data_IF_405928758943
#
_entry.id   IF_405928758943
#
_cell.length_a   1.000
_cell.length_b   1.000
_cell.length_c   1.000
_cell.angle_alpha   90.00
_cell.angle_beta   90.00
_cell.angle_gamma   90.00
#
_symmetry.space_group_name_H-M   'P 1'
#
loop_
_entity.id
_entity.type
_entity.pdbx_description
1 polymer ?
#
# COMPACT_ATOMS: atom_id res chain seq x y z
N UNK A 1 4.89 14.64 -11.73
CA UNK A 1 4.74 13.45 -10.75
C UNK A 1 4.74 11.82 -12.01
N UNK A 2 3.56 12.32 -13.01
CA UNK A 2 3.61 10.81 -13.68
C UNK A 2 4.85 10.94 -14.99
N UNK A 3 5.07 11.92 -15.60
CA UNK A 3 6.72 11.64 -16.24
C UNK A 3 7.71 10.91 -15.47
N UNK A 4 7.14 11.51 -14.59
CA UNK A 4 8.93 10.41 -13.36
C UNK A 4 8.66 9.07 -13.51
N UNK A 5 7.39 8.59 -12.76
CA UNK A 5 7.29 7.62 -12.81
C UNK A 5 6.90 6.87 -14.01
N UNK A 6 6.61 7.15 -15.22
CA UNK A 6 6.44 6.29 -15.91
C UNK A 6 8.15 6.12 -16.33
N UNK A 7 8.81 7.13 -16.54
CA UNK A 7 10.37 7.17 -16.72
C UNK A 7 11.47 6.14 -15.66
N UNK A 8 11.28 6.11 -14.19
CA UNK A 8 11.87 5.07 -13.73
C UNK A 8 11.11 3.84 -13.73
N UNK A 9 9.98 3.88 -13.88
CA UNK A 9 9.59 2.22 -14.11
C UNK A 9 9.88 1.70 -15.73
N UNK A 10 9.76 2.20 -16.66
CA UNK A 10 10.50 2.19 -17.86
C UNK A 10 12.22 1.58 -18.40
N UNK A 11 12.88 2.42 -17.42
CA UNK A 11 14.31 2.83 -17.25
C UNK A 11 14.24 0.97 -16.46
N UNK A 12 13.73 0.83 -15.50
CA UNK A 12 13.60 -0.62 -14.80
C UNK A 12 13.00 -2.11 -15.70
N UNK A 13 12.68 -1.84 -16.98
CA UNK A 13 12.56 -2.59 -17.68
C UNK A 13 10.64 -3.23 -17.35
N UNK A 14 10.19 -2.67 -16.86
CA UNK A 14 8.62 -2.62 -17.35
C UNK A 14 7.88 -1.98 -18.72
N UNK A 15 6.91 -3.32 -18.50
CA UNK A 15 6.03 -2.49 -19.53
C UNK A 15 5.64 -1.31 -19.03
N UNK A 16 5.19 0.36 -19.95
CA UNK A 16 4.47 1.13 -18.91
C UNK A 16 3.51 1.57 -19.69
N UNK A 17 2.01 1.28 -18.85
CA UNK A 17 0.51 2.33 -19.37
C UNK A 17 0.64 3.49 -18.80
N UNK A 18 0.10 4.95 -19.40
CA UNK A 18 -1.04 5.70 -18.41
C UNK A 18 -2.29 5.17 -19.18
N UNK A 19 -3.04 4.49 -17.99
CA UNK A 19 -4.34 4.31 -17.45
C UNK A 19 -5.15 5.62 -17.63
N UNK A 20 -5.36 6.41 -18.36
CA UNK A 20 -6.58 7.41 -18.54
C UNK A 20 -7.95 7.17 -18.16
N UNK A 21 -8.63 7.49 -16.88
CA UNK A 21 -10.04 7.20 -16.45
C UNK A 21 -10.77 8.36 -16.65
N UNK A 22 -10.14 9.43 -17.31
CA UNK A 22 -11.33 10.31 -17.66
C UNK A 22 -11.00 11.87 -16.63
N UNK A 23 -10.83 11.61 -15.03
CA UNK A 23 -10.70 13.06 -14.26
C UNK A 23 -9.18 12.68 -14.02
N UNK A 24 -8.29 11.55 -14.18
CA UNK A 24 -7.07 11.81 -13.47
C UNK A 24 -6.25 10.01 -14.63
N UNK A 25 -5.38 10.23 -14.45
CA UNK A 25 -3.98 9.09 -15.02
C UNK A 25 -3.44 8.05 -14.27
N UNK A 26 -3.45 6.83 -13.77
CA UNK A 26 -2.32 5.97 -13.00
C UNK A 26 -1.35 6.19 -14.20
N UNK A 27 -0.40 5.85 -13.51
CA UNK A 27 0.74 5.01 -14.16
C UNK A 27 0.81 3.57 -13.63
N UNK A 28 0.68 2.76 -14.99
CA UNK A 28 0.91 1.51 -14.33
C UNK A 28 2.32 0.82 -15.28
N UNK A 29 3.15 0.25 -14.68
CA UNK A 29 4.04 -0.74 -14.64
C UNK A 29 3.81 -1.95 -14.50
N UNK A 30 4.11 -2.87 -15.79
CA UNK A 30 4.01 -4.14 -15.35
C UNK A 30 5.29 -5.36 -16.12
N UNK A 31 5.96 -5.94 -15.42
CA UNK A 31 6.74 -7.10 -15.52
C UNK A 31 6.13 -8.66 -15.44
N UNK A 32 6.26 -9.06 -16.79
CA UNK A 32 5.13 -10.52 -16.90
C UNK A 32 6.37 -11.40 -16.10
N UNK A 33 5.64 -12.26 -15.27
CA UNK A 33 6.02 -13.47 -14.72
C UNK A 33 6.52 -14.65 -15.65
N UNK A 34 7.36 -15.62 -15.20
CA UNK A 34 8.14 -16.78 -16.94
C UNK A 34 7.26 -18.18 -15.88
N UNK A 35 6.48 -18.08 -14.63
CA UNK A 35 5.61 -19.66 -14.50
C UNK A 35 4.09 -19.53 -14.29
N UNK A 36 3.80 -18.32 -13.89
CA UNK A 36 2.29 -18.40 -13.48
C UNK A 36 2.12 -16.35 -13.25
N UNK A 37 1.60 -16.16 -14.74
CA UNK A 37 1.82 -14.73 -15.66
C UNK A 37 0.67 -14.48 -15.21
N UNK A 38 -0.53 -15.21 -15.15
CA UNK A 38 -1.61 -15.19 -14.96
C UNK A 38 -1.60 -14.60 -14.07
N UNK A 39 -1.06 -14.80 -12.82
CA UNK A 39 -1.15 -14.09 -10.71
C UNK A 39 -0.56 -12.88 -10.92
N UNK A 40 -1.36 -12.25 -10.75
CA UNK A 40 -0.51 -10.55 -10.41
C UNK A 40 -0.26 -10.32 -9.00
N UNK A 41 1.05 -10.18 -8.67
CA UNK A 41 1.42 -8.86 -7.52
C UNK A 41 1.39 -7.87 -7.58
N UNK A 42 0.68 -6.93 -6.93
CA UNK A 42 0.57 -5.28 -7.62
C UNK A 42 1.10 -4.96 -5.93
N UNK A 43 2.04 -3.72 -6.15
CA UNK A 43 2.44 -2.96 -5.45
C UNK A 43 1.88 -1.50 -5.37
N UNK A 44 1.56 -0.65 -4.83
CA UNK A 44 0.94 0.62 -5.25
C UNK A 44 1.37 1.63 -3.98
N UNK A 45 0.88 3.08 -4.56
CA UNK A 45 1.23 4.41 -3.95
C UNK A 45 0.21 5.31 -4.96
N UNK A 46 -0.23 6.32 -4.11
CA UNK A 46 -1.06 7.41 -4.93
C UNK A 46 0.54 8.72 -4.88
N UNK A 47 0.43 9.35 -5.76
CA UNK A 47 1.12 10.29 -6.08
C UNK A 47 0.82 12.17 -6.16
N UNK A 48 -0.71 11.64 -5.71
CA UNK A 48 -1.48 13.69 -5.77
C UNK A 48 -0.90 13.51 -4.32
N UNK A 49 -1.37 15.02 -4.11
CA UNK A 49 -1.38 15.44 -2.42
C UNK A 49 -2.52 16.39 -2.66
N UNK A 50 -2.49 16.71 -1.20
CA UNK A 50 -3.44 18.12 -0.81
C UNK A 50 -2.90 19.27 -1.08
N UNK A 51 -3.91 20.31 -1.92
CA UNK A 51 -3.78 21.56 -2.19
C UNK A 51 -3.10 22.46 -0.97
N UNK A 52 -1.68 22.81 -0.98
CA UNK A 52 -1.15 23.86 0.18
C UNK A 52 -0.24 22.60 0.92
N UNK A 53 -0.17 21.43 0.70
CA UNK A 53 0.52 20.58 1.82
C UNK A 53 1.66 20.43 0.76
N UNK A 54 3.11 19.80 1.09
CA UNK A 54 3.79 19.49 0.75
C UNK A 54 4.06 18.27 0.24
N UNK A 55 2.91 17.67 0.20
CA UNK A 55 3.25 16.16 -0.42
C UNK A 55 4.41 15.38 0.20
N UNK A 56 5.01 15.43 1.35
CA UNK A 56 6.14 15.00 1.28
C UNK A 56 6.31 13.92 2.25
N UNK A 57 5.66 13.35 3.01
CA UNK A 57 5.25 12.32 3.42
C UNK A 57 4.00 11.29 2.55
N UNK A 58 3.38 12.22 2.62
CA UNK A 58 1.83 11.72 2.17
C UNK A 58 1.88 12.36 0.47
N UNK A 59 1.91 11.65 -0.08
CA UNK A 59 2.56 10.57 -0.52
C UNK A 59 4.04 10.51 -1.55
N UNK A 60 4.72 10.66 -1.15
CA UNK A 60 6.25 11.05 -2.27
C UNK A 60 6.48 10.17 -1.57
N UNK A 61 6.53 9.88 -0.04
CA UNK A 61 7.50 8.61 0.51
C UNK A 61 6.95 7.18 0.00
N UNK A 62 5.75 7.18 -0.01
CA UNK A 62 5.25 6.00 -0.89
C UNK A 62 5.59 5.69 -2.00
N UNK A 63 5.19 6.87 -3.21
CA UNK A 63 5.53 6.37 -4.61
C UNK A 63 7.06 6.35 -4.81
N UNK A 64 8.21 7.72 -3.76
CA UNK A 64 9.19 6.70 -4.16
C UNK A 64 9.67 5.34 -3.60
N UNK A 65 9.28 4.69 -2.55
CA UNK A 65 9.30 3.65 -2.09
C UNK A 65 8.72 2.80 -3.21
N UNK A 66 7.82 2.72 -3.75
CA UNK A 66 7.12 1.71 -4.83
C UNK A 66 7.86 1.62 -6.12
N UNK A 67 8.53 3.01 -6.23
CA UNK A 67 9.55 2.83 -7.52
C UNK A 67 10.61 2.33 -7.09
N UNK A 68 11.49 2.47 -6.39
CA UNK A 68 12.82 2.02 -5.49
C UNK A 68 12.48 0.42 -5.77
N UNK A 69 11.22 0.07 -5.28
CA UNK A 69 11.16 -1.74 -5.09
C UNK A 69 10.94 -2.18 -6.57
N UNK A 70 10.12 -1.27 -7.75
CA UNK A 70 10.34 -1.56 -9.12
C UNK A 70 11.93 -1.57 -9.54
N UNK A 71 12.21 -1.05 -9.36
CA UNK A 71 14.11 -0.80 -9.77
C UNK A 71 14.64 -2.06 -8.68
N UNK A 72 14.63 -2.72 -7.73
CA UNK A 72 15.32 -3.65 -7.09
C UNK A 72 14.57 -4.56 -7.49
N UNK A 73 13.58 -5.10 -7.54
CA UNK A 73 12.76 -6.43 -8.03
C UNK A 73 12.76 -6.32 -9.56
N UNK A 74 13.03 -5.23 -10.33
CA UNK A 74 13.33 -5.28 -12.06
C UNK A 74 14.71 -6.37 -11.60
N UNK A 75 15.75 -6.08 -11.16
CA UNK A 75 16.73 -7.20 -11.18
C UNK A 75 16.21 -8.83 -10.88
N UNK A 76 15.84 -9.28 -10.43
CA UNK A 76 15.29 -11.13 -10.46
C UNK A 76 14.05 -10.94 -11.46
N UNK A 77 13.92 -12.47 -11.84
CA UNK A 77 12.95 -13.29 -12.15
C UNK A 77 11.98 -13.72 -11.69
N UNK A 78 10.21 -13.71 -11.12
CA UNK A 78 9.56 -14.01 -10.74
C UNK A 78 8.61 -15.05 -11.63
N UNK A 79 7.90 -16.32 -11.05
CA UNK A 79 6.95 -16.44 -11.52
C UNK A 79 5.66 -15.92 -11.65
N UNK A 80 5.08 -14.94 -10.59
CA UNK A 80 4.09 -14.48 -10.74
C UNK A 80 4.38 -12.92 -11.80
N UNK A 81 3.73 -12.50 -12.60
CA UNK A 81 3.54 -10.92 -13.20
C UNK A 81 3.82 -10.11 -12.05
N UNK A 82 4.48 -8.87 -12.11
CA UNK A 82 4.98 -7.62 -10.94
C UNK A 82 3.91 -6.63 -11.45
N UNK A 83 2.92 -5.91 -11.28
CA UNK A 83 2.74 -4.41 -10.90
C UNK A 83 2.69 -3.69 -10.38
N UNK A 84 3.12 -2.57 -10.94
CA UNK A 84 3.58 -0.93 -10.07
C UNK A 84 2.66 -0.15 -10.59
N UNK A 85 2.32 0.64 -9.34
CA UNK A 85 1.19 1.38 -9.64
C UNK A 85 1.27 2.35 -9.18
N UNK A 86 1.61 3.79 -9.65
CA UNK A 86 1.36 5.14 -9.44
C UNK A 86 0.44 5.54 -9.31
N UNK A 87 -0.76 5.79 -8.42
CA UNK A 87 -2.46 6.13 -8.47
C UNK A 87 -2.72 7.49 -8.81
N UNK A 88 -3.18 8.28 -9.12
CA UNK A 88 -3.59 9.71 -9.13
C UNK A 88 -4.78 9.97 -8.48
N UNK A 89 -5.47 10.99 -8.04
CA UNK A 89 -6.54 11.53 -7.29
C UNK A 89 -7.40 10.44 -5.82
N UNK A 90 -5.82 9.75 -5.32
CA UNK A 90 -6.46 9.32 -3.70
C UNK A 90 -6.99 11.01 -2.94
N UNK A 91 -6.37 11.91 -2.86
CA UNK A 91 -6.86 12.69 -1.91
C UNK A 91 -8.42 13.61 -2.52
N UNK A 92 -8.80 13.14 -3.37
CA UNK A 92 -10.26 13.38 -4.10
C UNK A 92 -10.95 12.56 -4.09
N UNK A 93 -10.75 11.17 -3.30
CA UNK A 93 -11.57 10.01 -2.80
C UNK A 93 -11.43 9.10 -3.86
N UNK A 94 -10.27 8.06 -3.51
CA UNK A 94 -9.95 7.09 -4.18
C UNK A 94 -9.84 6.84 -5.84
N UNK A 95 -10.22 7.90 -6.46
CA UNK A 95 -10.15 7.77 -7.96
C UNK A 95 -9.35 6.89 -8.22
N UNK A 96 -8.17 7.01 -8.68
CA UNK A 96 -7.59 6.38 -9.47
C UNK A 96 -7.41 4.68 -9.02
N UNK A 97 -7.20 4.13 -7.94
CA UNK A 97 -7.15 3.08 -7.31
C UNK A 97 -8.64 1.82 -7.58
N UNK A 98 -9.50 3.37 -7.57
CA UNK A 98 -11.20 2.60 -7.75
C UNK A 98 -11.21 2.14 -9.45
N UNK A 99 -10.77 3.15 -9.85
CA UNK A 99 -10.98 2.83 -11.77
C UNK A 99 -9.81 1.53 -12.05
N UNK A 100 -9.10 1.50 -11.18
CA UNK A 100 -7.70 0.60 -11.88
C UNK A 100 -8.34 -1.07 -11.58
N UNK A 101 -9.12 -0.97 -9.77
CA UNK A 101 -9.83 -1.83 -9.46
C UNK A 101 -10.72 -2.50 -10.10
N UNK A 102 -11.67 -1.77 -10.59
CA UNK A 102 -13.13 -1.72 -11.09
C UNK A 102 -12.79 -2.03 -12.43
N UNK A 103 -11.34 -2.07 -13.50
CA UNK A 103 -10.87 -2.00 -14.55
C UNK A 103 -9.88 -3.56 -14.47
N UNK A 104 -9.43 -4.02 -13.33
CA UNK A 104 -9.30 -5.58 -13.03
C UNK A 104 -10.31 -6.16 -13.16
N UNK A 105 -11.15 -5.99 -11.75
CA UNK A 105 -12.43 -6.65 -11.90
C UNK A 105 -13.31 -7.09 -13.13
N UNK A 106 -13.13 -5.86 -14.16
CA UNK A 106 -14.06 -6.32 -15.41
C UNK A 106 -13.54 -7.11 -16.12
N UNK A 107 -11.87 -7.41 -16.25
CA UNK A 107 -11.46 -7.30 -17.24
C UNK A 107 -10.96 -9.30 -16.80
N UNK A 108 -11.19 -9.34 -15.77
CA UNK A 108 -11.03 -11.42 -14.53
C UNK A 108 -9.39 -10.81 -14.54
N UNK A 109 -8.72 -9.82 -14.00
CA UNK A 109 -7.36 -10.03 -13.59
C UNK A 109 -7.20 -10.72 -12.50
N UNK A 110 -6.35 -11.38 -12.45
CA UNK A 110 -6.05 -12.19 -10.88
C UNK A 110 -5.13 -11.16 -10.49
N UNK A 111 -5.54 -11.09 -9.41
CA UNK A 111 -4.35 -9.79 -8.46
C UNK A 111 -4.38 -10.90 -7.21
N UNK A 112 -3.14 -11.74 -7.68
CA UNK A 112 -2.92 -12.41 -6.07
C UNK A 112 -2.54 -12.13 -4.58
N UNK A 113 -2.23 -10.68 -4.90
CA UNK A 113 -2.10 -9.86 -3.65
C UNK A 113 -1.84 -8.40 -3.91
N UNK A 114 -2.23 -7.37 -3.59
CA UNK A 114 -2.46 -5.98 -3.30
C UNK A 114 -1.39 -5.42 -2.52
N UNK A 115 -0.48 -4.77 -2.33
CA UNK A 115 -0.15 -3.79 -1.22
C UNK A 115 0.03 -2.23 -1.41
N UNK A 116 -0.67 -1.34 -0.80
CA UNK A 116 -0.41 -0.08 -1.36
C UNK A 116 -0.19 0.80 0.33
N UNK A 117 1.38 1.28 -0.17
CA UNK A 117 2.45 2.08 0.78
C UNK A 117 1.76 3.90 0.64
N UNK A 118 1.46 3.85 1.95
CA UNK A 118 0.98 5.32 2.04
C UNK A 118 1.81 5.99 3.47
N UNK A 119 2.71 6.90 3.39
CA UNK A 119 3.27 7.81 4.41
C UNK A 119 4.22 6.53 4.82
N UNK A 120 5.37 6.51 4.31
CA UNK A 120 6.48 5.53 4.86
C UNK A 120 7.64 6.22 5.34
N UNK A 121 7.32 7.35 5.61
CA UNK A 121 8.98 8.51 5.80
C UNK A 121 9.06 8.97 7.13
N UNK A 122 8.25 9.11 7.97
CA UNK A 122 8.22 9.30 8.97
C UNK A 122 8.56 8.52 10.29
N UNK A 123 9.07 9.08 11.38
CA UNK A 123 9.50 8.11 12.77
C UNK A 123 9.91 9.23 13.64
N UNK A 124 9.06 8.18 14.83
CA UNK A 124 9.89 9.28 16.02
C UNK A 124 10.30 8.26 17.41
N UNK A 125 11.16 8.30 18.01
CA UNK A 125 11.42 7.33 18.83
C UNK A 125 11.81 8.10 20.52
N UNK A 126 10.90 9.08 20.30
CA UNK A 126 10.71 9.53 21.67
C UNK A 126 9.50 8.63 22.83
N UNK A 127 9.38 8.14 23.64
CA UNK A 127 8.23 7.54 24.44
C UNK A 127 7.13 8.30 24.44
N UNK A 128 6.53 8.09 24.13
CA UNK A 128 4.68 8.49 24.01
C UNK A 128 4.44 9.55 22.80
N UNK A 129 5.46 9.29 22.10
CA UNK A 129 4.98 10.27 21.07
C UNK A 129 4.09 9.57 19.78
N UNK A 130 3.75 8.73 20.34
CA UNK A 130 2.21 8.00 19.60
C UNK A 130 1.17 7.95 20.32
N UNK A 131 0.22 8.11 19.51
CA UNK A 131 -1.32 7.93 20.06
C UNK A 131 -2.01 7.19 19.06
N UNK A 132 -3.20 6.34 19.59
CA UNK A 132 -3.92 5.39 19.26
C UNK A 132 -5.78 5.93 19.12
N UNK A 133 -5.93 5.99 17.85
CA UNK A 133 -7.52 6.16 17.74
C UNK A 133 -8.10 5.40 19.14
N UNK A 134 -9.57 6.37 19.52
CA UNK A 134 -10.17 5.85 20.14
C UNK A 134 -11.40 4.43 20.17
N UNK A 135 -11.11 3.13 21.01
CA UNK A 135 -11.76 2.36 20.66
C UNK A 135 -10.64 1.35 20.08
N UNK A 136 -9.10 1.77 19.39
CA UNK A 136 -8.58 0.36 18.64
C UNK A 136 -8.58 -0.51 19.67
N UNK A 137 -8.20 -0.37 21.07
CA UNK A 137 -8.25 -1.08 21.95
C UNK A 137 -9.29 -2.72 21.65
N UNK A 138 -10.41 -2.42 21.12
CA UNK A 138 -11.67 -3.05 21.67
C UNK A 138 -11.65 -4.01 20.56
N UNK A 139 -11.03 -3.08 19.13
CA UNK A 139 -10.87 -4.70 17.89
C UNK A 139 -9.65 -4.77 17.63
N UNK A 140 -8.41 -4.60 18.37
CA UNK A 140 -6.79 -4.62 18.07
C UNK A 140 -6.22 -4.65 19.55
N UNK A 141 -6.80 -5.14 20.56
CA UNK A 141 -6.12 -5.24 21.74
C UNK A 141 -4.76 -5.66 21.78
N UNK A 142 -4.17 -6.86 21.36
CA UNK A 142 -2.76 -7.83 20.80
C UNK A 142 -1.89 -6.33 20.22
N UNK A 143 -2.54 -5.75 19.51
CA UNK A 143 -1.15 -4.69 18.83
C UNK A 143 -1.22 -3.21 19.83
N UNK A 144 -2.44 -2.82 20.08
CA UNK A 144 -2.57 -2.14 21.05
C UNK A 144 -1.16 -2.49 22.11
N UNK A 145 -1.61 -3.64 22.63
CA UNK A 145 -0.32 -4.17 23.50
C UNK A 145 1.37 -4.51 23.12
N UNK A 146 1.08 -4.42 21.39
CA UNK A 146 2.74 -4.38 21.54
C UNK A 146 3.12 -2.56 20.71
N UNK A 147 2.08 -1.76 20.93
CA UNK A 147 2.74 -0.55 20.54
C UNK A 147 2.93 0.24 21.67
N UNK A 148 2.00 -0.37 23.35
CA UNK A 148 2.39 -0.30 24.80
C UNK A 148 3.65 -0.46 25.18
N UNK A 149 4.33 -1.63 24.52
CA UNK A 149 5.77 -2.64 24.90
C UNK A 149 6.57 -1.45 24.28
N UNK A 150 6.38 -0.88 23.17
CA UNK A 150 7.18 0.18 22.65
C UNK A 150 7.30 1.13 23.64
N UNK A 151 6.23 1.72 24.63
CA UNK A 151 6.66 2.72 25.07
C UNK A 151 5.58 3.68 24.41
N UNK A 152 4.96 3.47 23.34
CA UNK A 152 3.94 4.32 22.59
C UNK A 152 5.35 4.91 21.40
N UNK A 153 6.28 4.51 20.97
CA UNK A 153 6.94 5.30 19.99
C UNK A 153 6.17 5.28 18.95
N UNK A 154 6.40 6.19 18.40
CA UNK A 154 6.35 6.12 16.58
C UNK A 154 6.86 5.49 15.70
N UNK A 155 7.77 4.31 15.98
CA UNK A 155 8.97 4.36 15.09
C UNK A 155 8.59 2.57 14.57
N UNK A 156 6.80 2.33 14.09
CA UNK A 156 6.76 1.13 13.12
C UNK A 156 5.89 1.46 11.77
N UNK A 157 5.94 0.58 10.75
CA UNK A 157 4.73 0.26 10.45
C UNK A 157 3.46 -0.51 11.19
N UNK A 158 2.20 0.41 10.34
CA UNK A 158 1.04 -0.43 10.71
C UNK A 158 0.74 -0.86 9.05
N UNK A 159 0.12 -2.17 9.92
CA UNK A 159 -0.20 -2.71 8.37
C UNK A 159 -1.72 -3.54 8.73
N UNK A 160 -2.61 -3.03 8.16
CA UNK A 160 -4.20 -3.08 7.52
C UNK A 160 -4.10 -3.94 6.45
N UNK A 161 -5.07 -5.59 7.31
CA UNK A 161 -5.06 -6.37 5.84
C UNK A 161 -6.54 -6.93 6.00
N UNK A 162 -7.39 -7.50 5.15
CA UNK A 162 -8.42 -8.16 5.09
C UNK A 162 -7.82 -9.93 5.69
N UNK A 163 -8.99 -10.70 5.37
CA UNK A 163 -8.79 -11.61 6.05
C UNK A 163 -7.96 -12.55 4.72
N UNK A 164 -8.73 -12.49 3.29
CA UNK A 164 -8.01 -13.16 2.38
C UNK A 164 -5.81 -12.55 2.22
N UNK A 165 -5.78 -11.71 2.92
CA UNK A 165 -4.65 -11.11 3.03
C UNK A 165 -3.57 -11.52 3.98
N UNK A 166 -4.19 -12.70 5.17
CA UNK A 166 -3.43 -13.15 5.78
C UNK A 166 -2.32 -13.80 5.59
N UNK A 167 -1.65 -14.27 5.14
CA UNK A 167 -0.45 -15.08 4.78
C UNK A 167 0.45 -14.03 4.12
N UNK A 168 0.10 -12.94 3.62
CA UNK A 168 0.43 -12.10 2.48
C UNK A 168 1.06 -11.12 3.83
N UNK A 169 0.17 -10.77 4.56
CA UNK A 169 0.19 -9.94 5.91
C UNK A 169 1.54 -9.76 6.84
N UNK A 170 1.29 -11.52 7.17
CA UNK A 170 2.65 -12.05 7.80
C UNK A 170 3.65 -12.08 7.21
N UNK A 171 3.59 -12.51 6.04
CA UNK A 171 4.80 -12.75 5.29
C UNK A 171 5.76 -11.30 5.25
N UNK A 172 4.94 -10.34 4.84
CA UNK A 172 5.59 -8.72 5.04
C UNK A 172 5.81 -8.36 6.56
N UNK A 173 5.10 -8.71 7.36
CA UNK A 173 5.62 -8.15 9.20
C UNK A 173 6.83 -9.37 9.38
N UNK A 174 6.53 -10.01 8.83
CA UNK A 174 8.24 -10.86 9.08
C UNK A 174 9.41 -10.40 8.06
N UNK A 175 9.21 -10.35 7.09
CA UNK A 175 10.24 -9.01 6.37
C UNK A 175 10.80 -8.14 7.27
N UNK A 176 9.75 -7.58 7.49
CA UNK A 176 9.92 -5.92 8.00
C UNK A 176 10.96 -6.18 9.70
N UNK A 177 10.32 -7.05 10.19
CA UNK A 177 11.00 -8.04 11.74
C UNK A 177 12.40 -8.03 11.70
N UNK A 178 12.63 -8.62 10.38
CA UNK A 178 14.24 -9.60 9.90
C UNK A 178 14.79 -8.23 9.58
N UNK A 179 14.38 -7.27 9.25
CA UNK A 179 14.99 -6.40 8.99
C UNK A 179 15.66 -4.95 9.84
N UNK A 180 14.91 -5.54 11.67
CA UNK A 180 15.67 -4.47 12.17
C UNK A 180 14.48 -3.46 12.41
N UNK A 181 13.20 -3.69 11.81
CA UNK A 181 12.27 -2.34 11.58
C UNK A 181 10.91 -2.85 12.71
N UNK A 182 10.46 -2.67 13.38
CA UNK A 182 8.81 -3.06 14.03
C UNK A 182 7.78 -2.68 12.98
N UNK A 183 7.26 -3.55 12.78
CA UNK A 183 5.48 -3.84 12.33
C UNK A 183 4.42 -4.09 13.16
N UNK A 184 3.14 -3.52 13.27
CA UNK A 184 1.96 -3.29 13.78
C UNK A 184 0.95 -3.97 12.81
N UNK A 185 0.79 -5.44 12.83
CA UNK A 185 -0.25 -5.76 12.05
C UNK A 185 -1.36 -6.29 12.59
N UNK A 186 -2.17 -5.71 11.58
CA UNK A 186 -3.63 -5.60 12.18
C UNK A 186 -4.78 -6.69 10.75
N UNK A 187 -4.94 -7.56 11.47
CA UNK A 187 -6.24 -8.39 10.53
C UNK A 187 -7.52 -7.80 10.49
N UNK A 188 -8.35 -7.13 10.00
CA UNK A 188 -9.54 -6.01 9.68
C UNK A 188 -10.81 -7.26 9.68
N UNK A 189 -11.02 -7.56 10.52
CA UNK A 189 -12.85 -8.74 10.25
C UNK A 189 -13.65 -7.58 9.38
N UNK A 190 -14.53 -9.06 8.59
CA UNK A 190 -15.58 -8.32 7.89
C UNK A 190 -16.08 -7.24 8.69
N UNK A 191 -16.58 -7.48 9.83
CA UNK A 191 -17.54 -6.40 10.41
C UNK A 191 -17.07 -5.14 10.60
N UNK A 192 -15.84 -5.04 10.45
CA UNK A 192 -14.80 -3.76 10.74
C UNK A 192 -14.87 -2.67 9.21
N UNK A 193 -14.79 -4.22 8.34
CA UNK A 193 -14.32 -3.54 6.72
C UNK A 193 -15.13 -2.22 6.76
N UNK A 194 -16.20 -1.56 7.11
CA UNK A 194 -16.94 -0.60 6.72
C UNK A 194 -16.26 0.68 7.39
N UNK A 195 -15.31 0.36 8.46
CA UNK A 195 -15.12 1.52 9.28
C UNK A 195 -14.01 2.67 8.11
N UNK A 196 -14.29 4.32 8.36
CA UNK A 196 -13.66 5.11 7.60
C UNK A 196 -12.64 4.87 7.93
N UNK A 197 -12.03 4.95 9.04
CA UNK A 197 -10.42 4.88 9.28
C UNK A 197 -9.72 3.93 8.73
N UNK A 198 -10.06 2.85 8.65
CA UNK A 198 -9.75 1.54 8.34
C UNK A 198 -9.40 1.71 7.02
N UNK A 199 -9.86 2.73 5.99
CA UNK A 199 -10.79 2.59 4.28
C UNK A 199 -9.83 3.65 3.83
N UNK A 200 -9.03 4.68 4.52
CA UNK A 200 -8.73 5.90 3.83
C UNK A 200 -7.64 6.00 3.05
N UNK A 201 -7.13 4.83 2.32
CA UNK A 201 -6.36 4.87 1.13
C UNK A 201 -6.71 3.73 0.08
N UNK A 202 -5.39 3.69 -0.84
CA UNK A 202 -5.88 3.34 -2.08
C UNK A 202 -6.17 1.71 -2.07
N UNK A 203 -5.76 0.93 -0.77
CA UNK A 203 -6.42 -0.73 -0.65
C UNK A 203 -7.61 -0.77 -0.71
N UNK A 204 -8.46 0.21 -0.29
CA UNK A 204 -9.93 -0.09 -0.11
C UNK A 204 -11.04 -0.59 -1.20
N UNK A 205 -10.45 0.72 -2.42
CA UNK A 205 -11.15 0.16 -3.43
C UNK A 205 -10.93 -1.26 -3.89
N UNK A 206 -9.94 -1.78 -4.01
CA UNK A 206 -9.95 -3.19 -3.98
C UNK A 206 -10.31 -4.38 -3.22
N UNK A 207 -10.65 -3.76 -1.57
CA UNK A 207 -11.48 -4.54 -0.55
C UNK A 207 -12.59 -4.70 -1.19
N UNK A 208 -13.35 -3.69 -2.20
CA UNK A 208 -14.26 -3.26 -2.33
C UNK A 208 -14.55 -4.46 -3.71
N UNK A 209 -13.60 -4.97 -4.73
CA UNK A 209 -13.92 -5.05 -5.74
C UNK A 209 -13.56 -6.63 -5.31
N UNK A 210 -13.21 -7.06 -4.08
CA UNK A 210 -13.28 -8.61 -4.08
C UNK A 210 -11.68 -8.62 -3.93
N UNK A 211 -10.61 -7.94 -4.15
CA UNK A 211 -9.52 -8.49 -4.46
C UNK A 211 -8.53 -8.26 -3.33
N UNK A 212 -7.57 -9.56 -2.55
CA UNK A 212 -6.96 -9.32 -0.95
C UNK A 212 -5.52 -8.22 -1.47
N UNK A 213 -6.03 -7.40 -0.82
CA UNK A 213 -5.36 -5.71 -0.24
C UNK A 213 -4.90 -5.85 0.98
N UNK A 214 -3.47 -5.18 1.19
CA UNK A 214 -3.34 -4.72 2.39
C UNK A 214 -2.80 -3.65 2.38
N UNK A 215 -3.02 -2.33 3.45
CA UNK A 215 -2.39 -1.33 3.91
C UNK A 215 -1.01 -1.29 4.63
N UNK A 216 0.13 -0.50 3.76
CA UNK A 216 0.97 -0.31 4.85
C UNK A 216 1.79 1.14 5.11
N UNK A 217 1.68 1.34 6.00
CA UNK A 217 1.42 3.09 6.73
C UNK A 217 2.73 3.20 7.91
N UNK A 218 3.00 4.41 8.16
CA UNK A 218 3.78 4.60 9.13
C UNK A 218 2.77 5.23 10.48
N UNK A 219 3.14 6.15 11.26
CA UNK A 219 3.08 6.59 12.48
C UNK A 219 2.48 7.64 12.47
N UNK A 220 2.53 8.79 11.41
CA UNK A 220 2.28 9.84 11.29
C UNK A 220 0.17 10.04 11.10
N UNK A 221 -0.15 8.99 10.37
CA UNK A 221 -1.97 8.75 10.19
C UNK A 221 -2.53 9.29 11.35
N UNK A 222 -2.31 8.87 12.62
CA UNK A 222 -2.80 8.78 14.00
C UNK A 222 -2.48 9.91 15.05
#
# INVERSE_FOLDING_TARGET
>A
VQDHCADVLTKSGFGVEKHDYGSGVNVIGTKLGKGKAEQRVLIGAHYDHLVGCPGADDNATGTAGVLEMARVLALATFDRTLVVACFDEEETGLLGSKAYALRALKNGENLASVTVFDMIGFTNDAPGSQTLPSGFDLAFAAQVQKVKNNQYRANFLFIAHDSASAAHGSVFESALEKSGRMAVRADVPAALMSIDDLRRSDHAPFWDAGFPALFAGDTAEF
#
